data_IF_789044227566
#
_entry.id   IF_789044227566
#
_cell.length_a   1.000
_cell.length_b   1.000
_cell.length_c   1.000
_cell.angle_alpha   90.00
_cell.angle_beta   90.00
_cell.angle_gamma   90.00
#
_symmetry.space_group_name_H-M   'P 1'
#
loop_
_entity.id
_entity.type
_entity.pdbx_description
1 polymer ?
#
# COMPACT_ATOMS: atom_id res chain seq x y z
N UNK A 1 4.13 2.87 0.37
CA UNK A 1 4.79 1.75 1.94
C UNK A 1 4.56 2.57 2.84
N UNK A 2 4.36 2.04 4.13
CA UNK A 2 4.52 2.31 5.30
C UNK A 2 5.69 1.84 6.30
N UNK A 3 6.72 2.57 6.72
CA UNK A 3 7.99 1.85 7.70
C UNK A 3 7.86 2.58 8.85
N UNK A 4 8.59 1.46 9.83
CA UNK A 4 8.37 1.89 10.96
C UNK A 4 9.72 2.93 11.11
N UNK A 5 10.14 3.56 12.00
CA UNK A 5 11.27 4.71 12.54
C UNK A 5 12.91 3.91 12.44
N UNK A 6 12.20 2.52 12.90
CA UNK A 6 13.59 1.86 13.08
C UNK A 6 14.00 0.77 11.96
N UNK A 7 13.11 0.68 10.96
CA UNK A 7 13.58 0.46 9.80
C UNK A 7 14.43 1.48 9.00
N UNK A 8 13.70 2.70 9.23
CA UNK A 8 14.16 3.96 8.43
C UNK A 8 15.87 4.01 8.78
N UNK A 9 15.73 3.52 10.21
CA UNK A 9 17.21 3.91 11.05
C UNK A 9 18.27 2.74 9.77
N UNK A 10 17.42 1.45 10.02
CA UNK A 10 18.01 0.18 9.25
C UNK A 10 18.77 0.64 7.87
N UNK A 11 18.12 0.86 7.23
CA UNK A 11 18.23 0.60 6.03
C UNK A 11 19.18 2.29 5.63
N UNK A 12 19.41 3.38 6.12
CA UNK A 12 20.37 4.18 6.32
C UNK A 12 21.83 3.56 7.18
N UNK A 13 22.26 2.54 7.82
CA UNK A 13 23.02 2.33 8.68
C UNK A 13 23.67 1.10 8.53
N UNK A 14 22.74 -0.04 8.45
CA UNK A 14 23.26 -1.46 8.47
C UNK A 14 23.91 -1.71 7.41
N UNK A 15 24.70 -2.55 7.17
CA UNK A 15 25.82 -2.73 6.63
C UNK A 15 25.19 -3.77 5.13
N UNK A 16 24.21 -4.99 5.69
CA UNK A 16 23.51 -5.51 4.67
C UNK A 16 22.43 -4.89 3.62
N UNK A 17 21.86 -3.77 4.30
CA UNK A 17 21.04 -2.75 3.61
C UNK A 17 21.99 -1.67 2.26
N UNK A 18 23.14 -1.71 2.83
CA UNK A 18 23.80 -0.85 2.16
C UNK A 18 24.55 -1.84 1.08
N UNK A 19 24.80 -2.79 1.27
CA UNK A 19 25.15 -3.19 0.42
C UNK A 19 24.30 -4.17 -0.97
N UNK A 20 23.04 -4.17 -0.48
CA UNK A 20 21.76 -4.23 -1.35
C UNK A 20 21.75 -3.55 -2.38
N UNK A 21 21.52 -2.08 -1.85
CA UNK A 21 21.72 -0.50 -2.63
C UNK A 21 22.89 -0.57 -3.05
N UNK A 22 23.80 -0.75 -2.81
CA UNK A 22 24.99 -0.62 -4.00
C UNK A 22 25.23 -1.84 -4.98
N UNK A 23 24.67 -3.06 -4.88
CA UNK A 23 24.28 -3.99 -6.06
C UNK A 23 23.49 -3.49 -6.53
N UNK A 24 22.22 -3.00 -5.93
CA UNK A 24 21.20 -2.07 -7.24
C UNK A 24 21.65 -0.95 -7.96
N UNK A 25 22.54 -0.19 -7.66
CA UNK A 25 23.04 0.69 -8.47
C UNK A 25 23.97 0.61 -9.49
N UNK A 26 24.88 -0.48 -9.26
CA UNK A 26 25.76 -1.19 -10.19
C UNK A 26 24.86 -1.44 -11.37
N UNK A 27 23.54 -2.47 -10.76
CA UNK A 27 22.73 -2.34 -12.06
C UNK A 27 21.65 -1.24 -13.08
N UNK A 28 22.47 -0.26 -12.18
CA UNK A 28 21.32 0.98 -12.98
C UNK A 28 20.98 0.68 -14.74
N UNK A 29 22.02 0.29 -15.12
CA UNK A 29 22.09 0.52 -16.62
C UNK A 29 21.16 -0.85 -17.10
N UNK A 30 20.37 -1.67 -16.36
CA UNK A 30 19.31 -2.58 -17.04
C UNK A 30 18.09 -1.93 -16.88
N UNK A 31 17.88 -0.61 -16.44
CA UNK A 31 16.79 0.25 -16.36
C UNK A 31 15.77 -0.40 -15.33
N UNK A 32 16.29 -1.41 -14.43
CA UNK A 32 15.30 -1.79 -13.66
C UNK A 32 14.46 -0.42 -12.71
N UNK A 33 13.32 -1.03 -12.08
CA UNK A 33 12.89 0.03 -11.07
C UNK A 33 12.93 -0.30 -9.66
N UNK A 34 13.96 0.14 -9.21
CA UNK A 34 14.77 0.14 -7.53
C UNK A 34 14.00 0.45 -6.47
N UNK A 35 12.97 1.50 -6.74
CA UNK A 35 12.17 1.87 -5.95
C UNK A 35 10.86 0.78 -6.25
N UNK A 36 10.87 -0.24 -6.83
CA UNK A 36 9.99 -1.31 -6.79
C UNK A 36 10.81 -2.88 -6.32
N UNK A 37 11.55 -2.44 -6.30
CA UNK A 37 12.59 -3.84 -5.27
C UNK A 37 13.42 -3.49 -3.71
N UNK A 38 13.98 -2.74 -3.90
CA UNK A 38 14.50 -2.23 -2.81
C UNK A 38 13.88 -2.74 -1.69
N UNK A 39 12.78 -1.50 -1.25
CA UNK A 39 12.37 -1.69 0.16
C UNK A 39 11.63 -3.06 0.30
N UNK A 40 10.73 -3.64 -0.91
CA UNK A 40 10.57 -5.18 -0.98
C UNK A 40 11.85 -6.22 -0.34
N UNK A 41 12.31 -6.05 -0.89
CA UNK A 41 13.99 -6.71 -0.76
C UNK A 41 13.85 -6.98 1.03
N UNK A 42 14.49 -5.58 1.12
CA UNK A 42 14.66 -5.85 2.81
C UNK A 42 13.06 -5.88 3.66
N UNK A 43 12.07 -6.37 3.22
CA UNK A 43 10.79 -6.09 4.02
C UNK A 43 10.37 -8.19 4.26
N UNK A 44 11.00 -8.32 3.19
CA UNK A 44 10.29 -9.96 2.61
C UNK A 44 11.49 -10.74 3.27
N UNK A 45 12.95 -9.92 3.40
CA UNK A 45 14.12 -11.42 4.01
C UNK A 45 14.30 -11.21 4.93
N UNK A 46 14.29 -12.12 5.75
CA UNK A 46 14.18 -12.13 7.33
C UNK A 46 15.50 -12.49 7.33
N UNK A 47 16.77 -12.76 6.85
CA UNK A 47 17.80 -12.59 6.99
C UNK A 47 18.66 -11.42 6.58
N UNK A 48 18.29 -10.46 6.76
CA UNK A 48 18.36 -9.26 6.54
C UNK A 48 18.33 -8.86 7.76
N UNK A 49 17.19 -8.90 8.39
CA UNK A 49 17.16 -8.45 10.19
C UNK A 49 16.17 -7.18 9.97
N UNK A 50 15.85 -6.95 9.26
CA UNK A 50 15.30 -5.32 9.08
C UNK A 50 13.93 -5.52 10.20
N UNK A 51 13.63 -4.15 11.14
CA UNK A 51 12.96 -4.32 11.81
C UNK A 51 11.44 -3.62 11.57
N UNK A 52 10.55 -4.60 11.73
CA UNK A 52 8.87 -4.96 11.16
C UNK A 52 9.55 -5.50 9.28
N UNK A 53 10.35 -6.08 9.17
CA UNK A 53 10.02 -7.03 8.38
C UNK A 53 9.89 -8.49 8.67
N UNK A 54 9.22 -9.31 7.69
CA UNK A 54 8.29 -10.67 7.24
C UNK A 54 9.60 -11.39 8.19
N UNK A 55 9.08 -12.42 9.43
CA UNK A 55 10.03 -13.06 9.99
C UNK A 55 10.36 -14.31 9.37
N UNK A 56 9.01 -14.90 8.54
CA UNK A 56 9.23 -16.11 7.59
C UNK A 56 8.73 -15.69 6.31
N UNK A 57 9.16 -16.44 5.42
CA UNK A 57 8.79 -16.52 3.87
C UNK A 57 7.32 -17.16 3.89
N UNK A 58 5.95 -16.18 3.75
CA UNK A 58 5.24 -16.39 3.01
C UNK A 58 4.81 -16.87 1.79
N UNK A 59 4.08 -18.33 1.56
CA UNK A 59 3.81 -18.68 0.06
C UNK A 59 2.53 -18.41 0.32
N UNK A 60 1.98 -17.08 -1.44
CA UNK A 60 1.06 -17.13 -1.01
C UNK A 60 0.15 -16.94 -2.95
N UNK A 61 -1.18 -17.23 -2.68
CA UNK A 61 -1.84 -17.02 -3.61
C UNK A 61 -2.98 -16.03 -4.30
N UNK A 62 -3.30 -15.57 -5.23
CA UNK A 62 -3.98 -14.23 -5.47
C UNK A 62 -5.39 -13.95 -4.65
N UNK A 63 -5.52 -15.09 -4.28
CA UNK A 63 -6.98 -15.24 -2.67
C UNK A 63 -6.84 -14.79 -1.24
N UNK A 64 -5.32 -14.98 -0.92
CA UNK A 64 -4.72 -14.87 0.29
C UNK A 64 -5.19 -13.55 0.90
N UNK A 65 -5.82 -13.54 2.20
CA UNK A 65 -6.33 -12.17 2.43
C UNK A 65 -5.00 -11.73 3.49
N UNK A 66 -4.12 -12.22 4.08
CA UNK A 66 -3.08 -12.00 4.79
C UNK A 66 -1.60 -11.68 4.07
N UNK A 67 -2.13 -11.15 2.64
CA UNK A 67 -0.93 -10.76 1.72
C UNK A 67 -1.77 -9.44 1.50
N UNK A 68 -2.79 -8.63 1.92
CA UNK A 68 -2.79 -7.45 1.07
C UNK A 68 -1.86 -6.44 0.95
N UNK A 69 -1.72 -5.88 -0.11
CA UNK A 69 -1.21 -4.34 0.33
C UNK A 69 -1.99 -3.52 0.90
N UNK A 70 -2.07 -3.03 1.97
CA UNK A 70 -2.80 -2.00 2.74
C UNK A 70 -2.25 -0.48 2.34
N UNK A 71 -1.23 -0.91 1.85
CA UNK A 71 -0.81 0.99 1.98
C UNK A 71 -1.26 1.88 0.75
N UNK A 72 -1.64 1.07 -0.58
CA UNK A 72 -2.67 1.88 -1.47
C UNK A 72 -3.27 1.07 -2.55
N UNK A 73 -4.03 1.02 -2.69
CA UNK A 73 -5.46 0.70 -3.49
C UNK A 73 -4.69 1.34 -4.98
N UNK A 74 -4.14 0.37 -5.85
CA UNK A 74 -4.42 0.53 -7.47
C UNK A 74 -5.03 -0.41 -8.08
N UNK A 75 -5.93 0.49 -9.67
CA UNK A 75 -5.92 -1.00 -10.29
C UNK A 75 -5.67 -0.52 -11.83
N UNK A 76 -5.15 -1.75 -12.26
CA UNK A 76 -4.51 -2.01 -13.32
C UNK A 76 -5.07 -1.87 -14.65
N UNK A 77 -4.72 -1.73 -15.72
CA UNK A 77 -5.81 -1.71 -17.16
C UNK A 77 -5.98 -3.47 -17.11
N UNK A 78 -5.29 -4.15 -16.83
CA UNK A 78 -6.03 -5.89 -17.44
C UNK A 78 -6.88 -6.18 -16.08
N UNK A 79 -6.90 -5.40 -15.16
CA UNK A 79 -7.96 -5.76 -13.91
C UNK A 79 -9.39 -5.40 -14.30
N UNK A 80 -9.78 -5.06 -15.36
CA UNK A 80 -10.37 -3.82 -15.81
C UNK A 80 -10.93 -2.51 -15.11
N UNK A 81 -10.86 -1.55 -15.79
CA UNK A 81 -10.99 -0.33 -15.44
C UNK A 81 -12.60 -0.36 -15.09
N UNK A 82 -12.83 0.42 -14.26
CA UNK A 82 -14.31 0.97 -13.83
C UNK A 82 -14.82 2.12 -14.75
N UNK A 83 -13.74 3.21 -14.58
CA UNK A 83 -13.49 4.45 -15.13
C UNK A 83 -12.48 3.92 -17.06
N UNK A 84 -13.09 5.48 -17.54
CA UNK A 84 -12.77 5.38 -18.77
C UNK A 84 -11.59 5.96 -19.33
N UNK A 85 -10.90 6.52 -18.05
CA UNK A 85 -9.82 7.61 -18.26
C UNK A 85 -8.49 6.35 -17.66
N UNK A 86 -7.48 6.36 -18.24
CA UNK A 86 -6.48 5.32 -18.16
C UNK A 86 -5.07 6.43 -18.38
N UNK A 87 -3.93 6.12 -17.81
CA UNK A 87 -2.84 6.58 -17.91
C UNK A 87 -1.54 5.66 -17.48
N UNK A 88 -1.17 5.09 -18.77
CA UNK A 88 0.47 4.52 -18.25
C UNK A 88 -0.42 2.72 -17.56
N UNK A 89 -1.16 2.29 -18.16
CA UNK A 89 -1.75 1.31 -17.58
C UNK A 89 -1.93 1.38 -16.57
N UNK A 90 -2.35 2.46 -15.68
CA UNK A 90 -3.29 2.53 -14.20
C UNK A 90 -4.33 3.40 -14.45
N UNK A 91 -5.30 2.74 -14.04
CA UNK A 91 -6.67 3.56 -14.10
C UNK A 91 -7.12 4.70 -13.32
N UNK A 92 -7.43 5.72 -13.77
CA UNK A 92 -7.83 6.69 -13.12
C UNK A 92 -9.04 7.05 -12.57
N UNK A 93 -9.30 7.23 -10.87
CA UNK A 93 -10.51 6.68 -10.15
C UNK A 93 -11.28 7.73 -10.49
N UNK A 94 -12.82 7.78 -11.00
CA UNK A 94 -13.78 8.09 -11.50
C UNK A 94 -15.30 8.49 -10.27
N UNK A 95 -16.00 8.90 -11.14
CA UNK A 95 -17.62 8.65 -10.67
C UNK A 95 -17.77 6.99 -9.93
N UNK A 96 -17.87 6.09 -11.62
CA UNK A 96 -17.60 4.71 -11.03
C UNK A 96 -16.88 4.15 -10.98
N UNK A 97 -15.84 4.48 -9.75
CA UNK A 97 -15.28 4.33 -8.90
C UNK A 97 -15.97 4.08 -7.24
N UNK A 98 -16.54 5.84 -7.05
CA UNK A 98 -17.15 5.61 -5.65
C UNK A 98 -17.83 4.34 -5.42
N UNK A 99 -18.64 3.65 -5.25
CA UNK A 99 -18.99 2.51 -4.78
C UNK A 99 -18.23 1.33 -4.29
N UNK A 100 -17.01 1.68 -5.21
CA UNK A 100 -16.09 0.63 -4.75
C UNK A 100 -15.38 0.93 -3.20
N UNK A 101 -14.62 2.25 -3.46
CA UNK A 101 -13.97 3.19 -2.87
C UNK A 101 -13.76 3.12 -0.97
N UNK A 102 -15.61 2.77 -1.00
CA UNK A 102 -15.91 3.10 0.60
C UNK A 102 -15.82 1.44 1.04
N UNK A 103 -15.70 0.37 0.23
CA UNK A 103 -15.28 -0.99 0.60
C UNK A 103 -13.48 -1.34 0.51
N UNK A 104 -12.89 -0.40 0.45
CA UNK A 104 -11.38 -0.79 0.09
C UNK A 104 -11.00 -1.10 0.92
N UNK A 105 -10.11 -1.89 2.35
CA UNK A 105 -9.27 -1.69 3.02
C UNK A 105 -7.86 -1.29 3.13
N UNK A 106 -7.36 -0.41 1.79
CA UNK A 106 -6.30 0.05 1.66
C UNK A 106 -6.31 1.53 2.39
N UNK A 107 -4.83 2.17 2.71
CA UNK A 107 -5.24 3.79 3.40
C UNK A 107 -5.22 4.38 2.20
N UNK A 108 -4.67 4.39 1.49
CA UNK A 108 -4.72 5.57 0.31
C UNK A 108 -5.22 4.91 -1.26
N UNK A 109 -5.51 5.81 -2.25
CA UNK A 109 -6.02 5.21 -3.05
C UNK A 109 -5.05 5.94 -4.45
N UNK A 110 -5.13 5.50 -5.36
CA UNK A 110 -3.89 5.89 -6.93
C UNK A 110 -4.78 5.14 -8.26
N UNK A 111 -4.58 6.80 -9.04
CA UNK A 111 -5.16 7.67 -8.50
C UNK A 111 -5.70 8.43 -9.15
N UNK A 112 -5.74 9.70 -8.87
CA UNK A 112 -6.99 11.00 -8.83
C UNK A 112 -6.24 12.11 -10.14
N UNK A 113 -7.04 12.53 -11.13
CA UNK A 113 -6.67 13.86 -11.73
C UNK A 113 -7.40 14.89 -11.54
N UNK A 114 -6.82 15.72 -10.97
CA UNK A 114 -7.53 17.22 -11.01
C UNK A 114 -8.10 17.14 -12.20
N UNK A 115 -8.01 17.07 -13.46
CA UNK A 115 -8.64 17.30 -14.81
C UNK A 115 -9.52 16.72 -15.31
N UNK A 116 -9.94 15.33 -14.36
CA UNK A 116 -10.64 14.60 -14.49
C UNK A 116 -11.92 13.96 -13.23
N UNK A 117 -13.43 14.20 -13.53
CA UNK A 117 -13.99 13.82 -12.78
C UNK A 117 -14.14 14.47 -11.44
N UNK A 118 -13.17 15.81 -10.46
CA UNK A 118 -12.87 16.30 -9.74
C UNK A 118 -13.93 15.91 -8.67
N UNK A 119 -15.46 15.48 -8.94
CA UNK A 119 -16.51 15.09 -7.95
C UNK A 119 -15.84 13.75 -7.32
N UNK A 120 -15.70 12.89 -7.89
CA UNK A 120 -14.74 11.52 -7.28
C UNK A 120 -13.82 11.61 -5.87
N UNK A 121 -13.30 13.10 -6.59
CA UNK A 121 -12.22 13.24 -5.26
C UNK A 121 -12.56 13.80 -3.72
N UNK A 122 -14.03 14.86 -4.29
CA UNK A 122 -14.67 15.46 -3.26
C UNK A 122 -15.66 14.25 -2.65
N UNK A 123 -16.58 13.68 -3.58
CA UNK A 123 -16.84 12.27 -2.23
C UNK A 123 -16.05 11.70 -1.90
N UNK A 124 -15.09 11.25 -2.05
CA UNK A 124 -14.23 10.09 -1.06
C UNK A 124 -13.69 11.36 -0.36
N UNK A 125 -13.44 12.37 -0.30
CA UNK A 125 -13.12 13.05 0.61
C UNK A 125 -13.91 13.42 1.94
N UNK A 126 -15.41 13.89 1.57
CA UNK A 126 -16.59 14.27 2.32
C UNK A 126 -16.67 12.79 2.84
N UNK A 127 -16.98 11.49 2.17
CA UNK A 127 -17.12 10.21 3.18
C UNK A 127 -16.17 9.43 4.06
N UNK A 128 -14.25 10.11 3.73
CA UNK A 128 -13.38 10.21 5.05
C UNK A 128 -13.96 11.58 5.89
N UNK A 129 -14.15 12.72 5.82
CA UNK A 129 -14.82 13.65 6.92
C UNK A 129 -15.94 13.11 7.71
N UNK A 130 -16.58 12.64 6.76
CA UNK A 130 -18.01 12.33 8.23
C UNK A 130 -17.63 11.12 8.45
N UNK A 131 -16.56 10.27 8.45
CA UNK A 131 -16.11 9.26 9.49
C UNK A 131 -15.69 10.05 10.30
N UNK A 132 -14.60 10.35 10.24
CA UNK A 132 -13.77 11.12 11.18
C UNK A 132 -14.82 12.11 11.95
N UNK A 133 -15.75 12.90 11.91
CA UNK A 133 -16.73 13.99 12.67
C UNK A 133 -17.48 12.81 13.25
N UNK A 134 -18.12 11.55 12.37
CA UNK A 134 -18.35 10.52 13.46
C UNK A 134 -17.88 10.04 14.56
N UNK A 135 -16.45 9.46 14.44
CA UNK A 135 -15.70 9.07 15.14
C UNK A 135 -15.44 10.20 16.42
N UNK A 136 -15.23 11.28 16.25
CA UNK A 136 -14.95 12.62 17.12
C UNK A 136 -16.42 12.44 17.80
N UNK A 137 -17.48 12.28 17.38
CA UNK A 137 -18.51 12.40 17.98
C UNK A 137 -19.06 11.68 19.14
N UNK A 138 -19.16 10.70 18.44
CA UNK A 138 -19.31 9.26 18.86
C UNK A 138 -18.24 8.91 20.20
N UNK A 139 -17.13 8.99 20.17
CA UNK A 139 -15.83 8.86 20.78
C UNK A 139 -15.66 7.28 20.48
N UNK A 140 -16.47 6.69 19.39
CA UNK A 140 -16.45 5.37 18.93
C UNK A 140 -15.90 5.31 17.22
N UNK A 141 -15.08 4.15 16.73
CA UNK A 141 -14.66 3.55 15.30
C UNK A 141 -16.01 3.25 14.81
N UNK A 142 -15.70 4.34 13.44
CA UNK A 142 -16.78 3.91 12.65
C UNK A 142 -17.06 2.29 12.63
N UNK A 143 -18.44 2.17 12.50
CA UNK A 143 -18.62 0.63 12.10
C UNK A 143 -18.02 0.11 11.13
N UNK A 144 -17.73 0.66 9.99
CA UNK A 144 -17.48 0.43 8.62
C UNK A 144 -15.85 0.00 8.57
N UNK A 145 -14.93 0.17 9.70
CA UNK A 145 -13.97 -0.18 9.95
C UNK A 145 -13.58 -1.16 10.65
N UNK A 146 -13.11 -2.10 9.81
CA UNK A 146 -12.69 -3.60 10.38
C UNK A 146 -11.16 -4.10 10.42
N UNK A 147 -10.92 -3.74 12.09
CA UNK A 147 -9.80 -4.13 12.70
C UNK A 147 -8.83 -5.02 12.18
N UNK A 148 -9.66 -6.26 12.03
CA UNK A 148 -9.76 -8.01 11.71
C UNK A 148 -8.17 -7.77 10.34
N UNK A 149 -8.81 -7.01 9.45
CA UNK A 149 -8.35 -6.58 7.93
C UNK A 149 -6.68 -6.86 8.11
N UNK A 150 -6.26 -6.06 9.27
CA UNK A 150 -5.10 -5.30 9.41
C UNK A 150 -4.42 -6.63 10.91
N UNK A 151 -5.16 -6.66 11.06
CA UNK A 151 -4.07 -8.19 12.42
C UNK A 151 -4.20 -9.06 11.93
N UNK A 152 -4.95 -9.26 10.75
CA UNK A 152 -4.84 -11.18 10.02
C UNK A 152 -3.31 -10.95 8.89
N UNK A 153 -2.70 -9.73 8.71
CA UNK A 153 -1.70 -9.88 7.64
C UNK A 153 -0.15 -10.00 8.55
N UNK A 154 0.05 -11.24 7.07
CA UNK A 154 1.02 -12.20 7.31
C UNK A 154 2.65 -11.39 8.49
N UNK A 155 2.47 -10.23 7.95
CA UNK A 155 3.60 -9.35 8.29
C UNK A 155 3.35 -8.65 9.15
N UNK A 156 2.51 -8.54 9.71
CA UNK A 156 1.74 -7.84 10.85
C UNK A 156 2.26 -8.99 12.08
N UNK A 157 1.41 -10.42 12.01
CA UNK A 157 1.65 -11.52 12.72
C UNK A 157 3.11 -11.77 13.23
N UNK A 158 3.60 -12.24 12.20
CA UNK A 158 4.88 -12.48 11.97
C UNK A 158 6.17 -11.78 11.83
N UNK A 159 6.53 -10.87 12.70
CA UNK A 159 7.55 -9.96 12.23
C UNK A 159 8.61 -10.11 12.91
N UNK A 160 9.86 -9.58 12.64
CA UNK A 160 11.10 -8.69 13.42
C UNK A 160 10.82 -7.78 13.95
#
# INVERSE_FOLDING_TARGET
MALKREFVHFYQTDQKANEILNAMKEERHLRKHPDELFFPTLTHSPLLGAPGACNKIHVTNRSDPQKIFIARYVTWYHEGCKSPRMRRGVCIIGINNLPYITSRVEFFANKFHDDFEPIAYDCTEYYIMKKVLNEMTSKQLDPSFNLTHYSILHCSQNHI
#
